data_IF_793233021280
#
_entry.id   IF_793233021280
#
_cell.length_a   1.000
_cell.length_b   1.000
_cell.length_c   1.000
_cell.angle_alpha   90.00
_cell.angle_beta   90.00
_cell.angle_gamma   90.00
#
_symmetry.space_group_name_H-M   'P 1'
#
loop_
_entity.id
_entity.type
_entity.pdbx_description
1 polymer ?
#
# COMPACT_ATOMS: atom_id res chain seq x y z
N UNK A 1 22.39 21.60 19.51
CA UNK A 1 21.25 21.83 18.08
C UNK A 1 19.88 21.36 18.19
N UNK A 2 19.84 19.62 18.31
CA UNK A 2 18.78 18.93 18.58
C UNK A 2 17.51 19.02 19.72
N UNK A 3 18.29 19.13 20.86
CA UNK A 3 17.72 18.89 22.04
C UNK A 3 16.77 20.42 22.16
N UNK A 4 17.52 21.39 21.72
CA UNK A 4 17.00 22.71 21.46
C UNK A 4 15.68 22.63 20.56
N UNK A 5 15.84 22.28 19.18
CA UNK A 5 14.53 22.06 18.41
C UNK A 5 13.97 21.21 19.08
N UNK A 6 13.61 19.78 19.59
CA UNK A 6 13.20 18.73 20.53
C UNK A 6 12.06 19.76 21.64
N UNK A 7 12.81 20.02 22.09
CA UNK A 7 12.27 21.23 23.13
C UNK A 7 11.02 22.32 22.88
N UNK A 8 11.74 22.94 21.70
CA UNK A 8 11.23 23.75 21.13
C UNK A 8 9.34 23.33 20.69
N UNK A 9 9.72 22.67 19.65
CA UNK A 9 8.05 21.57 18.88
C UNK A 9 7.43 21.05 20.57
N UNK A 10 7.92 20.73 21.55
CA UNK A 10 7.02 20.24 22.69
C UNK A 10 6.75 21.29 23.39
N UNK A 11 7.08 22.32 23.34
CA UNK A 11 6.63 23.54 24.33
C UNK A 11 5.76 23.79 22.97
N UNK A 12 5.97 24.25 21.49
CA UNK A 12 4.39 24.50 20.72
C UNK A 12 3.33 23.65 20.90
N UNK A 13 3.72 22.35 20.84
CA UNK A 13 2.86 21.26 20.88
C UNK A 13 2.01 21.38 22.11
N UNK A 14 1.94 21.50 23.68
CA UNK A 14 1.63 21.93 24.42
C UNK A 14 0.17 22.95 24.86
N UNK A 15 1.04 24.17 23.88
CA UNK A 15 0.46 25.54 23.58
C UNK A 15 -0.83 25.57 22.32
N UNK A 16 -0.61 24.82 21.47
CA UNK A 16 -1.50 24.21 20.10
C UNK A 16 -2.79 24.27 20.40
N UNK A 17 -3.85 24.95 20.25
CA UNK A 17 -5.59 24.64 20.79
C UNK A 17 -6.15 23.98 19.40
N UNK A 18 -5.43 24.39 18.23
CA UNK A 18 -5.75 23.77 16.49
C UNK A 18 -5.44 22.79 16.61
N UNK A 19 -6.73 21.99 16.62
CA UNK A 19 -6.35 20.29 15.78
C UNK A 19 -5.13 20.11 14.33
N UNK A 20 -5.56 21.03 13.28
CA UNK A 20 -4.69 20.72 12.30
C UNK A 20 -3.36 21.09 12.32
N UNK A 21 -3.15 22.45 13.05
CA UNK A 21 -1.92 22.72 13.82
C UNK A 21 -0.92 21.62 14.56
N UNK A 22 -1.73 20.88 15.14
CA UNK A 22 -0.72 19.77 16.12
C UNK A 22 -0.56 18.71 15.32
N UNK A 23 -1.36 18.05 14.41
CA UNK A 23 -0.97 17.44 13.12
C UNK A 23 0.61 18.13 12.27
N UNK A 24 0.39 19.01 11.82
CA UNK A 24 1.76 19.80 11.07
C UNK A 24 2.99 19.67 11.46
N UNK A 25 2.41 19.79 13.38
CA UNK A 25 4.07 19.68 14.32
C UNK A 25 4.33 18.16 14.31
N UNK A 26 2.91 17.44 14.07
CA UNK A 26 3.51 15.72 14.74
C UNK A 26 4.27 15.08 13.29
N UNK A 27 4.12 15.72 12.01
CA UNK A 27 4.86 16.03 10.92
C UNK A 27 6.29 16.19 10.84
N UNK A 28 6.64 17.78 11.67
CA UNK A 28 7.68 18.16 12.06
C UNK A 28 8.49 17.37 12.76
N UNK A 29 8.11 16.53 13.40
CA UNK A 29 8.82 15.13 14.79
C UNK A 29 8.95 13.98 13.66
N UNK A 30 8.21 13.34 12.85
CA UNK A 30 8.38 12.74 12.03
C UNK A 30 9.76 12.69 10.96
N UNK A 31 9.54 14.28 10.48
CA UNK A 31 10.65 14.53 9.63
C UNK A 31 11.94 14.38 10.52
N UNK A 32 12.18 15.05 11.61
CA UNK A 32 13.54 14.86 12.46
C UNK A 32 13.77 13.63 12.70
N UNK A 33 13.01 12.78 13.27
CA UNK A 33 12.93 11.25 13.30
C UNK A 33 13.51 10.69 12.17
N UNK A 34 12.99 11.04 10.75
CA UNK A 34 13.69 10.10 9.40
C UNK A 34 14.74 10.75 9.38
N UNK A 35 15.38 12.30 9.79
CA UNK A 35 16.75 12.40 9.58
C UNK A 35 17.62 11.25 10.76
N UNK A 36 17.17 11.24 11.73
CA UNK A 36 18.43 10.53 13.04
C UNK A 36 18.34 8.95 12.57
N UNK A 37 17.01 8.69 11.59
CA UNK A 37 16.54 6.75 11.68
C UNK A 37 16.35 6.29 12.98
N UNK A 38 15.92 7.25 13.94
CA UNK A 38 15.42 6.76 15.06
C UNK A 38 13.83 5.90 14.70
N UNK A 39 13.85 4.39 14.87
CA UNK A 39 12.72 4.15 14.65
C UNK A 39 11.56 3.67 15.73
N UNK A 40 11.76 4.02 16.84
CA UNK A 40 10.92 3.88 17.95
C UNK A 40 10.34 5.50 17.83
N UNK A 41 10.99 6.84 17.88
CA UNK A 41 10.33 7.84 17.45
C UNK A 41 9.50 8.21 16.87
N UNK A 42 9.42 7.74 15.08
CA UNK A 42 9.16 7.53 14.12
C UNK A 42 7.96 6.51 14.38
N UNK A 43 7.60 5.49 14.87
CA UNK A 43 6.44 4.80 15.25
C UNK A 43 5.61 5.63 16.11
N UNK A 44 6.01 5.62 17.49
CA UNK A 44 5.37 6.75 18.22
C UNK A 44 4.30 7.81 17.18
N UNK A 45 5.12 8.32 16.94
CA UNK A 45 4.90 9.93 16.08
C UNK A 45 3.83 9.77 15.27
N UNK A 46 4.16 8.70 14.45
CA UNK A 46 3.04 7.59 12.87
C UNK A 46 1.76 7.23 14.09
N UNK A 47 1.56 6.41 15.10
CA UNK A 47 0.74 6.23 15.88
C UNK A 47 -0.26 7.31 16.49
N UNK A 48 0.21 8.61 16.79
CA UNK A 48 -0.08 9.59 17.25
C UNK A 48 -0.66 10.53 16.31
N UNK A 49 -0.08 10.31 14.92
CA UNK A 49 -0.26 11.07 13.83
C UNK A 49 -1.94 10.19 13.53
N UNK A 50 -2.15 9.38 13.31
CA UNK A 50 -3.17 8.24 12.98
C UNK A 50 -4.15 8.38 13.88
N UNK A 51 -3.88 8.38 15.60
CA UNK A 51 -5.04 8.71 16.45
C UNK A 51 -5.62 10.47 16.30
N UNK A 52 -4.92 11.29 15.70
CA UNK A 52 -5.46 12.78 15.79
C UNK A 52 -6.43 12.62 14.47
N UNK A 53 -6.04 11.42 13.35
CA UNK A 53 -6.88 11.58 11.81
C UNK A 53 -8.08 11.07 12.10
N UNK A 54 -7.99 9.98 13.45
CA UNK A 54 -9.39 9.72 13.66
C UNK A 54 -10.49 10.34 14.24
N UNK A 55 -10.05 11.47 15.00
CA UNK A 55 -10.32 12.31 15.70
C UNK A 55 -11.42 13.41 15.01
N UNK A 56 -10.79 13.68 13.35
CA UNK A 56 -11.60 14.20 12.66
C UNK A 56 -10.66 14.69 11.72
N UNK A 57 -9.22 14.28 10.95
CA UNK A 57 -8.57 15.05 10.01
C UNK A 57 -9.30 15.14 9.05
N UNK A 58 -8.23 16.33 7.95
CA UNK A 58 -8.84 16.73 7.16
C UNK A 58 -8.22 15.50 5.85
N UNK A 59 -8.92 15.28 4.99
CA UNK A 59 -8.74 14.45 3.80
C UNK A 59 -6.62 14.03 2.74
N UNK A 60 -7.36 15.57 2.54
CA UNK A 60 -5.42 15.43 1.98
C UNK A 60 -4.42 15.65 3.29
N UNK A 61 -4.45 15.36 4.76
CA UNK A 61 -3.26 15.22 5.19
C UNK A 61 -3.14 13.60 5.63
N UNK A 62 -4.40 12.86 5.46
CA UNK A 62 -4.55 11.15 5.58
C UNK A 62 -3.48 11.33 4.29
N UNK A 63 -3.54 11.60 2.64
CA UNK A 63 -2.69 11.29 2.11
C UNK A 63 -1.13 11.62 2.17
N UNK A 64 -1.04 12.60 2.81
CA UNK A 64 0.52 13.08 3.14
C UNK A 64 0.87 11.76 4.33
N UNK A 65 -0.35 11.71 5.27
CA UNK A 65 0.40 10.52 6.36
C UNK A 65 0.93 9.17 5.76
N UNK A 66 0.00 8.72 4.19
CA UNK A 66 -0.02 7.71 3.58
C UNK A 66 1.65 7.74 2.70
N UNK A 67 2.36 8.65 2.56
CA UNK A 67 3.65 9.16 1.95
C UNK A 67 4.31 9.08 2.98
N UNK A 68 4.43 9.75 3.98
CA UNK A 68 5.26 9.59 5.30
C UNK A 68 5.65 7.66 5.93
N UNK A 69 4.28 6.99 5.69
CA UNK A 69 4.58 6.10 6.41
C UNK A 69 4.86 4.84 5.08
N UNK A 70 4.78 5.04 3.96
CA UNK A 70 5.29 4.69 2.82
C UNK A 70 7.07 4.63 2.61
N UNK A 71 7.31 6.09 3.40
CA UNK A 71 8.89 5.95 3.17
C UNK A 71 9.65 5.26 4.25
N UNK A 72 9.08 5.60 5.47
CA UNK A 72 9.30 4.48 6.89
C UNK A 72 9.21 3.50 6.55
N UNK A 73 7.90 2.43 5.79
CA UNK A 73 8.21 1.31 5.67
C UNK A 73 9.84 0.77 4.71
N UNK A 74 9.98 1.72 4.02
CA UNK A 74 11.20 1.71 2.92
C UNK A 74 12.32 1.44 3.64
N UNK A 75 12.48 2.51 4.94
CA UNK A 75 13.64 2.63 5.79
C UNK A 75 13.94 1.32 6.61
N UNK A 76 12.81 1.03 7.10
CA UNK A 76 12.89 -0.47 7.61
C UNK A 76 13.21 -1.73 6.47
N UNK A 77 13.33 -1.30 5.54
CA UNK A 77 13.26 -2.57 4.52
C UNK A 77 12.14 -3.31 4.20
N UNK A 78 10.93 -2.59 3.85
CA UNK A 78 9.77 -3.18 4.29
C UNK A 78 9.23 -2.74 2.62
N UNK A 79 9.89 -3.82 1.86
CA UNK A 79 9.02 -3.04 0.16
C UNK A 79 8.10 -3.71 -0.41
N UNK A 80 7.54 -4.63 0.10
CA UNK A 80 6.06 -5.37 -0.36
C UNK A 80 4.83 -3.90 0.87
N UNK A 81 5.08 -3.92 1.95
CA UNK A 81 3.90 -3.09 2.33
C UNK A 81 4.38 -0.98 2.25
N UNK A 82 5.68 -0.87 1.61
CA UNK A 82 5.65 0.44 0.71
C UNK A 82 5.79 0.08 -0.61
N UNK A 83 5.67 -0.68 -1.06
CA UNK A 83 5.29 -0.50 -2.77
C UNK A 83 3.81 -0.30 -2.47
N UNK A 84 2.83 -0.98 -2.11
CA UNK A 84 1.41 -0.82 -2.04
C UNK A 84 0.73 0.58 -1.52
N UNK A 85 1.45 1.14 -0.80
CA UNK A 85 1.24 2.63 -0.09
C UNK A 85 1.79 3.58 -0.93
N UNK A 86 2.51 3.69 -1.68
CA UNK A 86 3.34 4.55 -2.71
C UNK A 86 2.47 4.38 -4.29
N UNK A 87 1.81 3.33 -4.19
CA UNK A 87 0.95 2.95 -5.32
C UNK A 87 -0.30 3.93 -5.11
N UNK A 88 -0.92 3.90 -3.83
CA UNK A 88 -1.82 4.50 -3.31
C UNK A 88 -1.54 5.96 -3.99
N UNK A 89 -0.62 6.52 -2.86
CA UNK A 89 -0.18 8.08 -2.86
C UNK A 89 0.27 8.42 -4.33
N UNK A 90 1.18 7.76 -5.45
CA UNK A 90 1.03 8.85 -7.00
C UNK A 90 0.29 9.56 -7.13
N UNK A 91 -0.99 9.02 -7.08
CA UNK A 91 -2.40 9.89 -7.99
C UNK A 91 -2.87 11.07 -7.23
N UNK A 92 -2.54 11.33 -5.79
CA UNK A 92 -2.68 12.20 -4.67
C UNK A 92 -1.66 13.10 -4.20
N UNK A 93 -0.44 12.67 -4.76
CA UNK A 93 0.75 13.22 -3.74
C UNK A 93 0.77 14.77 -3.82
N UNK A 94 0.84 15.42 -2.43
CA UNK A 94 0.70 16.58 -2.14
C UNK A 94 2.26 17.31 -0.90
N UNK A 95 2.85 15.72 -0.78
CA UNK A 95 3.93 16.08 0.16
C UNK A 95 5.11 16.98 -0.44
N UNK A 96 5.14 18.20 -1.32
CA UNK A 96 6.45 18.53 -2.15
C UNK A 96 7.88 18.78 -0.21
N UNK A 97 7.20 19.11 0.85
CA UNK A 97 7.88 19.13 1.47
C UNK A 97 9.21 17.59 2.05
N UNK A 98 8.61 16.57 2.00
CA UNK A 98 9.56 15.94 1.78
C UNK A 98 10.39 15.68 0.63
N UNK A 99 10.03 15.45 -0.22
CA UNK A 99 10.44 15.01 -1.60
C UNK A 99 9.77 15.46 -3.06
N UNK A 100 10.41 15.19 -4.04
CA UNK A 100 9.55 15.69 -5.52
C UNK A 100 9.28 14.62 -5.82
N UNK A 101 8.05 14.95 -6.92
CA UNK A 101 7.08 14.17 -7.17
C UNK A 101 8.09 12.90 -8.30
N UNK A 102 9.03 13.50 -9.00
CA UNK A 102 9.89 12.46 -9.26
C UNK A 102 10.73 11.59 -8.77
N UNK A 103 11.42 11.76 -7.63
CA UNK A 103 12.03 11.08 -6.84
C UNK A 103 10.75 10.10 -6.12
N UNK A 104 9.32 10.62 -5.90
CA UNK A 104 8.25 9.66 -4.89
C UNK A 104 8.09 8.94 -6.53
N UNK A 105 7.92 9.06 -8.17
CA UNK A 105 7.34 8.00 -8.61
C UNK A 105 9.12 7.00 -9.08
N UNK A 106 10.40 7.51 -8.80
CA UNK A 106 11.43 6.52 -8.57
C UNK A 106 11.27 5.61 -7.48
N UNK A 107 11.06 5.92 -6.40
CA UNK A 107 10.75 4.85 -5.27
C UNK A 107 9.82 4.07 -5.37
N UNK A 108 8.83 4.84 -5.82
CA UNK A 108 7.59 3.37 -6.44
C UNK A 108 8.23 2.47 -6.81
N UNK A 109 8.62 3.02 -8.61
CA UNK A 109 9.33 2.30 -9.44
C UNK A 109 9.89 1.03 -8.95
N UNK A 110 10.93 1.29 -8.13
CA UNK A 110 11.98 0.71 -7.01
C UNK A 110 11.51 -0.10 -6.27
N UNK A 111 10.55 -0.13 -5.10
CA UNK A 111 9.91 -0.75 -3.93
C UNK A 111 9.08 -1.73 -4.98
N UNK A 112 8.27 -1.32 -6.01
CA UNK A 112 7.46 -1.73 -6.96
C UNK A 112 8.27 -3.34 -7.49
N UNK A 113 9.79 -3.02 -7.50
CA UNK A 113 10.18 -4.50 -8.39
C UNK A 113 10.60 -4.77 -7.67
N UNK A 114 11.07 -4.55 -6.35
CA UNK A 114 11.67 -5.27 -5.34
C UNK A 114 10.32 -6.18 -4.51
N UNK A 115 9.32 -5.20 -4.12
CA UNK A 115 8.16 -5.73 -3.39
C UNK A 115 7.52 -7.07 -4.06
N UNK A 116 7.34 -7.13 -5.40
CA UNK A 116 6.15 -7.64 -6.32
C UNK A 116 6.90 -8.93 -7.17
N UNK A 117 8.63 -8.70 -6.97
CA UNK A 117 8.98 -9.91 -7.94
C UNK A 117 8.58 -11.24 -7.29
N UNK A 118 8.16 -11.03 -6.44
CA UNK A 118 8.06 -12.75 -5.60
C UNK A 118 6.39 -13.17 -6.10
N UNK A 119 5.65 -11.88 -6.17
CA UNK A 119 4.44 -12.39 -6.64
C UNK A 119 4.46 -12.51 -8.34
N UNK A 120 5.27 -11.83 -9.12
CA UNK A 120 5.04 -12.15 -10.58
C UNK A 120 5.70 -13.56 -10.74
N UNK A 121 6.59 -13.62 -9.96
CA UNK A 121 7.48 -15.42 -10.25
C UNK A 121 6.08 -16.22 -9.63
N UNK A 122 5.20 -16.37 -8.80
CA UNK A 122 4.46 -17.12 -8.42
C UNK A 122 3.11 -17.43 -9.10
N UNK A 123 2.69 -16.19 -9.87
CA UNK A 123 2.10 -16.25 -10.62
C UNK A 123 2.15 -16.65 -12.01
N UNK A 124 3.49 -16.45 -12.92
CA UNK A 124 4.41 -16.70 -13.65
C UNK A 124 4.18 -18.72 -13.71
N UNK A 125 4.86 -19.27 -12.54
CA UNK A 125 4.72 -20.62 -12.40
C UNK A 125 3.48 -21.17 -12.75
N UNK A 126 2.11 -20.58 -11.81
CA UNK A 126 0.87 -21.33 -12.00
C UNK A 126 0.28 -20.76 -12.83
N UNK A 127 0.47 -19.74 -13.85
CA UNK A 127 -0.11 -19.79 -14.89
C UNK A 127 0.52 -20.84 -16.24
N UNK A 128 1.93 -20.90 -16.10
CA UNK A 128 2.63 -22.16 -16.87
C UNK A 128 1.99 -23.26 -16.36
N UNK A 129 2.05 -23.61 -15.14
CA UNK A 129 1.27 -24.93 -14.43
C UNK A 129 -0.44 -25.38 -15.04
N UNK A 130 -1.57 -24.31 -15.13
CA UNK A 130 -2.43 -24.30 -15.71
C UNK A 130 -2.43 -24.48 -17.08
N UNK A 131 -1.60 -23.76 -17.89
CA UNK A 131 -1.24 -24.09 -19.19
C UNK A 131 -1.13 -25.54 -19.65
N UNK A 132 0.26 -26.37 -18.90
CA UNK A 132 0.44 -27.54 -19.54
C UNK A 132 -1.01 -28.22 -18.69
N UNK A 133 -1.15 -28.39 -17.56
CA UNK A 133 -2.66 -29.14 -17.51
C UNK A 133 -3.84 -28.53 -18.52
N UNK A 134 -4.10 -27.54 -19.08
CA UNK A 134 -4.99 -27.80 -20.54
C UNK A 134 -4.51 -28.07 -21.49
N UNK A 135 -2.96 -28.07 -21.93
CA UNK A 135 -2.52 -29.25 -22.91
C UNK A 135 -3.06 -30.25 -23.27
N UNK A 136 -2.95 -31.40 -21.90
CA UNK A 136 -2.36 -32.18 -21.48
C UNK A 136 -4.79 -33.12 -21.75
N UNK A 137 -5.39 -32.06 -20.79
CA UNK A 137 -6.76 -32.55 -21.19
C UNK A 137 -6.79 -32.67 -22.50
N UNK A 138 -6.34 -31.72 -23.65
CA UNK A 138 -7.29 -31.21 -24.99
C UNK A 138 -6.15 -32.55 -25.74
N UNK A 139 -5.05 -33.47 -25.82
CA UNK A 139 -4.69 -34.45 -26.19
C UNK A 139 -4.99 -35.50 -25.85
N UNK A 140 -5.51 -35.91 -24.69
CA UNK A 140 -5.98 -37.15 -24.07
C UNK A 140 -7.50 -37.40 -24.41
N UNK A 141 -8.61 -36.24 -24.32
CA UNK A 141 -9.65 -36.11 -24.18
C UNK A 141 -10.15 -37.85 -25.75
N UNK A 142 -10.70 -38.80 -25.26
CA UNK A 142 -11.00 -39.46 -25.94
C UNK A 142 -12.33 -39.03 -27.22
N UNK A 143 -12.25 -39.29 -27.76
CA UNK A 143 -13.78 -38.94 -28.73
C UNK A 143 -14.40 -39.83 -29.42
N UNK A 144 -15.99 -39.71 -28.02
CA UNK A 144 -16.72 -40.92 -28.14
C UNK A 144 -17.51 -40.22 -28.97
N UNK A 145 -17.66 -41.76 -30.26
CA UNK A 145 -19.22 -41.67 -31.34
C UNK A 145 -20.36 -41.74 -30.44
N UNK A 146 -21.25 -41.02 -31.06
CA UNK A 146 -22.94 -41.95 -31.09
C UNK A 146 -23.99 -41.86 -30.20
N UNK A 147 -24.69 -41.79 -29.51
CA UNK A 147 -26.07 -42.39 -29.15
C UNK A 147 -27.43 -41.85 -28.84
N UNK A 148 -28.35 -41.86 -30.06
CA UNK A 148 -29.88 -41.53 -29.47
C UNK A 148 -30.37 -41.16 -28.50
N UNK A 149 -31.41 -40.07 -28.33
CA UNK A 149 -32.26 -40.39 -27.24
C UNK A 149 -33.77 -39.49 -27.41
N UNK A 150 -34.86 -40.46 -28.27
CA UNK A 150 -36.34 -40.23 -28.35
C UNK A 150 -37.11 -40.52 -27.55
N UNK A 151 -37.67 -39.28 -26.89
CA UNK A 151 -38.44 -39.39 -26.21
C UNK A 151 -40.08 -38.74 -26.51
N UNK A 152 -40.71 -38.62 -27.36
CA UNK A 152 -41.59 -38.02 -27.56
C UNK A 152 -43.22 -38.90 -27.05
N UNK A 153 -44.02 -38.72 -25.63
CA UNK A 153 -44.43 -39.71 -24.89
C UNK A 153 -45.31 -39.00 -23.63
N UNK A 154 -45.39 -37.64 -23.59
CA UNK A 154 -46.19 -36.92 -22.36
C UNK A 154 -47.20 -36.02 -22.51
N UNK A 155 -47.95 -36.42 -23.58
CA UNK A 155 -49.14 -34.92 -24.07
C UNK A 155 -50.61 -36.26 -24.58
N UNK A 156 -50.95 -36.65 -23.54
CA UNK A 156 -52.43 -37.17 -24.17
C UNK A 156 -52.90 -38.02 -22.70
N UNK A 157 -53.71 -36.92 -22.06
CA UNK A 157 -54.81 -37.16 -21.68
C UNK A 157 -55.92 -35.92 -20.92
N UNK A 158 -56.88 -35.46 -21.58
CA UNK A 158 -58.28 -34.35 -21.62
C UNK A 158 -59.39 -35.67 -20.91
#
# INVERSE_FOLDING_TARGET
MLPSLYSQIFSTYDKTVGMGYRIDLVFNMIRVGLFFLDHTLINQNITKAKELMEQGGDWERKNRLRSYEALYKMSVRDFAGAATLYLEAVPTFGSYELMTYENLVFYTVVTSLFGQLRFFLTRLYSLSFCAVQLLTVRIFAPRSSNVTRSKNRWLLHS
#
